data_IF_737248519465
#
_entry.id   IF_737248519465
#
_cell.length_a   1.000
_cell.length_b   1.000
_cell.length_c   1.000
_cell.angle_alpha   90.00
_cell.angle_beta   90.00
_cell.angle_gamma   90.00
#
_symmetry.space_group_name_H-M   'P 1'
#
loop_
_entity.id
_entity.type
_entity.pdbx_description
1 polymer ?
#
# COMPACT_ATOMS: atom_id res chain seq x y z
N UNK A 1 35.89 32.51 -13.75
CA UNK A 1 35.06 31.76 -12.62
C UNK A 1 34.73 30.45 -12.69
N UNK A 2 35.52 28.93 -12.08
CA UNK A 2 35.28 28.03 -11.89
C UNK A 2 33.62 27.61 -10.98
N UNK A 3 33.04 26.73 -12.03
CA UNK A 3 31.72 26.16 -11.40
C UNK A 3 32.11 25.53 -9.91
N UNK A 4 31.18 26.05 -8.78
CA UNK A 4 30.90 25.31 -8.02
C UNK A 4 30.76 23.82 -7.96
N UNK A 5 31.27 22.95 -6.98
CA UNK A 5 30.77 21.78 -6.92
C UNK A 5 29.24 21.56 -6.16
N UNK A 6 28.66 21.08 -7.16
CA UNK A 6 27.38 20.56 -6.46
C UNK A 6 27.14 20.06 -5.42
N UNK A 7 26.29 20.82 -4.46
CA UNK A 7 26.51 19.79 -3.16
C UNK A 7 25.82 18.28 -3.12
N UNK A 8 26.44 17.48 -3.40
CA UNK A 8 25.64 16.04 -3.12
C UNK A 8 24.71 16.15 -2.21
N UNK A 9 23.48 16.02 -3.16
CA UNK A 9 22.28 15.44 -2.17
C UNK A 9 22.90 14.61 -0.87
N UNK A 10 22.54 14.82 0.40
CA UNK A 10 22.75 14.02 1.56
C UNK A 10 22.20 12.86 1.41
N UNK A 11 23.04 11.76 1.83
CA UNK A 11 22.21 10.07 1.55
C UNK A 11 21.02 10.61 2.47
N UNK A 12 19.22 10.11 1.99
CA UNK A 12 18.45 10.26 2.62
C UNK A 12 18.32 8.72 3.18
N UNK A 13 18.12 8.59 4.57
CA UNK A 13 17.98 7.33 4.95
C UNK A 13 17.02 6.85 4.78
N UNK A 14 17.04 5.74 4.06
CA UNK A 14 16.05 4.25 3.88
C UNK A 14 14.77 4.34 4.43
N UNK A 15 15.23 3.78 5.41
CA UNK A 15 13.70 4.34 6.40
C UNK A 15 13.03 5.12 7.02
N UNK A 16 13.82 6.17 7.11
CA UNK A 16 13.09 7.34 6.64
C UNK A 16 12.10 7.85 5.24
N UNK A 17 12.66 7.23 4.45
CA UNK A 17 12.20 8.17 3.53
C UNK A 17 10.79 6.91 2.95
N UNK A 18 11.15 5.19 3.30
CA UNK A 18 9.78 4.48 3.50
C UNK A 18 8.90 4.85 4.16
N UNK A 19 9.29 5.41 5.66
CA UNK A 19 8.08 5.98 6.34
C UNK A 19 7.41 7.37 6.31
N UNK A 20 8.11 7.98 5.50
CA UNK A 20 7.61 9.52 4.52
C UNK A 20 6.55 8.87 3.58
N UNK A 21 6.90 7.78 2.56
CA UNK A 21 6.11 7.69 1.66
C UNK A 21 4.89 6.75 2.21
N UNK A 22 5.12 5.91 3.18
CA UNK A 22 3.97 5.37 3.95
C UNK A 22 2.79 6.31 4.97
N UNK A 23 3.78 7.67 5.20
CA UNK A 23 2.65 8.62 5.53
C UNK A 23 1.94 9.22 4.26
N UNK A 24 2.34 9.39 3.06
CA UNK A 24 1.27 9.90 1.98
C UNK A 24 0.40 9.06 1.27
N UNK A 25 0.89 7.76 1.22
CA UNK A 25 -0.16 6.52 1.06
C UNK A 25 -1.15 5.78 1.48
N UNK A 26 -0.77 5.78 3.16
CA UNK A 26 -1.62 5.31 4.02
C UNK A 26 -3.06 5.48 4.50
N UNK A 27 -3.32 6.47 4.18
CA UNK A 27 -4.51 7.64 4.08
C UNK A 27 -5.31 7.47 2.97
N UNK A 28 -4.95 7.13 1.58
CA UNK A 28 -5.71 6.14 0.22
C UNK A 28 -6.02 4.89 0.76
N UNK A 29 -5.25 3.99 1.41
CA UNK A 29 -5.31 2.56 1.54
C UNK A 29 -6.64 2.26 2.88
N UNK A 30 -6.22 3.45 3.88
CA UNK A 30 -7.42 3.01 4.93
C UNK A 30 -8.86 3.63 4.59
N UNK A 31 -8.90 4.66 3.68
CA UNK A 31 -10.16 4.86 3.16
C UNK A 31 -10.57 3.85 2.39
N UNK A 32 -10.08 3.26 1.26
CA UNK A 32 -10.57 1.88 0.51
C UNK A 32 -10.86 0.84 1.50
N UNK A 33 -10.05 -0.11 2.60
CA UNK A 33 -10.71 -0.71 2.90
C UNK A 33 -11.40 -0.21 4.03
N UNK A 34 -12.11 1.15 4.30
CA UNK A 34 -13.39 1.20 4.83
C UNK A 34 -14.07 1.07 4.22
N UNK A 35 -13.85 1.37 3.09
CA UNK A 35 -15.19 1.05 1.99
C UNK A 35 -15.57 -0.07 1.20
N UNK A 36 -14.73 -0.46 1.59
CA UNK A 36 -14.72 -2.32 1.32
C UNK A 36 -15.82 -3.37 2.47
N UNK A 37 -15.04 -2.30 3.77
CA UNK A 37 -15.93 -3.15 4.80
C UNK A 37 -17.51 -2.42 5.19
N UNK A 38 -17.68 -1.36 4.20
CA UNK A 38 -19.35 -0.55 4.45
C UNK A 38 -20.03 -1.81 3.65
N UNK A 39 -19.35 -2.45 2.07
CA UNK A 39 -20.29 -3.04 1.31
C UNK A 39 -19.48 -3.54 0.65
N UNK A 40 -20.91 -4.59 -0.93
CA UNK A 40 -20.19 -4.64 -2.04
C UNK A 40 -19.52 -3.58 -2.79
N UNK A 41 -17.81 -3.77 -3.29
CA UNK A 41 -17.45 -3.24 -4.30
C UNK A 41 -16.86 -3.38 -5.48
N UNK A 42 -16.43 -2.56 -6.64
CA UNK A 42 -16.50 -3.29 -8.08
C UNK A 42 -14.71 -3.24 -7.76
N UNK A 43 -14.59 -4.64 -7.77
CA UNK A 43 -12.68 -4.83 -7.91
C UNK A 43 -11.87 -4.30 -9.08
N UNK A 44 -12.17 -4.00 -10.13
CA UNK A 44 -11.44 -3.03 -10.96
C UNK A 44 -11.55 -1.55 -10.58
N UNK A 45 -12.39 -1.17 -9.33
CA UNK A 45 -12.37 -0.09 -8.74
C UNK A 45 -11.60 0.72 -7.36
N UNK A 46 -11.05 -0.90 -6.61
CA UNK A 46 -11.18 -1.10 -6.15
C UNK A 46 -9.00 -1.04 -6.25
N UNK A 47 -8.93 -2.27 -7.84
CA UNK A 47 -7.76 -2.15 -8.23
C UNK A 47 -7.04 -0.79 -8.93
N UNK A 48 -7.97 -0.05 -9.22
CA UNK A 48 -6.98 1.35 -9.98
C UNK A 48 -6.91 2.24 -8.34
N UNK A 49 -7.72 2.38 -7.55
CA UNK A 49 -7.37 3.01 -6.53
C UNK A 49 -6.06 2.51 -5.67
N UNK A 50 -5.74 1.38 -5.50
CA UNK A 50 -4.86 0.61 -4.85
C UNK A 50 -3.66 0.71 -5.87
N UNK A 51 -3.59 0.77 -6.95
CA UNK A 51 -2.53 1.00 -7.91
C UNK A 51 -1.01 1.54 -7.37
N UNK A 52 -2.00 3.01 -7.23
CA UNK A 52 -0.11 3.60 -6.66
C UNK A 52 0.35 3.48 -4.90
N UNK A 53 -0.88 3.40 -4.33
CA UNK A 53 0.33 2.56 -2.97
C UNK A 53 0.48 1.60 -3.01
N UNK A 54 0.45 0.77 -4.02
CA UNK A 54 0.52 -0.78 -4.10
C UNK A 54 2.00 -0.59 -4.97
N UNK A 55 2.72 0.33 -5.62
CA UNK A 55 3.54 0.84 -6.14
C UNK A 55 4.65 2.13 -4.87
N UNK A 56 4.56 2.27 -4.14
CA UNK A 56 4.67 3.04 -3.37
C UNK A 56 5.42 1.75 -2.09
N UNK A 57 4.65 0.78 -1.60
CA UNK A 57 5.08 -0.01 -0.82
C UNK A 57 5.89 -0.86 -1.41
N UNK A 58 5.70 -1.21 -2.50
CA UNK A 58 6.69 -1.86 -3.30
C UNK A 58 7.96 -1.21 -3.52
N UNK A 59 8.24 0.12 -3.42
CA UNK A 59 9.11 0.60 -3.40
C UNK A 59 10.79 0.25 -3.20
N UNK A 60 12.08 1.06 -3.24
CA UNK A 60 12.69 0.75 -2.67
C UNK A 60 12.62 0.38 -1.24
N UNK A 61 13.21 -0.84 -0.81
CA UNK A 61 13.12 -1.82 0.65
C UNK A 61 14.00 -0.39 1.59
N UNK A 62 12.94 -0.67 2.64
CA UNK A 62 13.87 -0.19 3.88
C UNK A 62 14.72 -0.90 4.58
N UNK A 63 15.68 -0.55 5.22
CA UNK A 63 17.25 -1.14 5.55
C UNK A 63 16.60 -1.91 7.18
N UNK A 64 15.54 -1.22 7.75
CA UNK A 64 15.14 -2.02 8.80
C UNK A 64 14.43 -3.07 8.40
N UNK A 65 14.48 -4.29 8.46
CA UNK A 65 13.90 -6.05 8.28
C UNK A 65 12.29 -5.87 8.55
N UNK A 66 12.50 -5.56 9.97
CA UNK A 66 10.49 -5.19 10.71
C UNK A 66 10.20 -4.18 9.56
N UNK A 67 10.26 -3.02 9.24
CA UNK A 67 9.63 -1.58 8.33
C UNK A 67 9.13 -2.52 6.83
N UNK A 68 10.87 -3.16 6.64
CA UNK A 68 10.50 -4.06 5.41
C UNK A 68 9.34 -5.07 4.97
N UNK A 69 9.67 -6.03 6.16
CA UNK A 69 8.19 -7.01 5.66
C UNK A 69 7.16 -6.13 6.47
N UNK A 70 7.06 -5.57 6.88
CA UNK A 70 5.77 -4.84 7.07
C UNK A 70 4.99 -4.10 5.92
N UNK A 71 5.96 -3.54 4.70
CA UNK A 71 6.06 -2.82 3.61
C UNK A 71 5.83 -3.37 2.91
N UNK A 72 5.91 -4.86 2.75
CA UNK A 72 5.77 -6.11 1.66
C UNK A 72 4.66 -6.95 2.50
N UNK A 73 3.71 -6.67 3.53
CA UNK A 73 2.96 -7.76 3.78
C UNK A 73 1.68 -6.27 3.30
N UNK A 74 1.83 -5.45 3.28
CA UNK A 74 0.83 -4.25 2.75
C UNK A 74 0.49 -4.88 1.01
N UNK A 75 2.10 -4.99 0.56
CA UNK A 75 2.03 -5.13 -0.93
C UNK A 75 1.23 -6.46 -1.12
N UNK A 76 1.14 -7.73 -0.31
CA UNK A 76 0.37 -8.97 0.09
C UNK A 76 -0.91 -8.74 0.05
N UNK A 77 -1.34 -8.10 1.44
CA UNK A 77 -2.55 -7.61 1.58
C UNK A 77 -3.53 -7.03 0.38
N UNK A 78 -3.09 -6.18 -0.54
CA UNK A 78 -3.60 -5.58 -1.62
C UNK A 78 -3.63 -6.46 -2.72
N UNK A 79 -2.37 -7.02 -2.82
CA UNK A 79 -2.94 -8.42 -4.10
C UNK A 79 -3.31 -9.52 -3.71
N UNK A 80 -3.97 -9.72 -2.47
CA UNK A 80 -5.01 -10.54 -2.07
C UNK A 80 -6.37 -9.76 -2.26
N UNK A 81 -6.71 -8.60 -2.11
CA UNK A 81 -8.18 -8.35 -2.45
C UNK A 81 -8.12 -8.38 -4.01
N UNK A 82 -7.43 -8.25 -4.75
CA UNK A 82 -7.09 -8.68 -6.08
C UNK A 82 -8.18 -9.94 -6.88
N UNK A 83 -7.02 -11.18 -5.55
CA UNK A 83 -7.39 -12.27 -5.95
C UNK A 83 -8.46 -12.24 -5.49
N UNK A 84 -9.12 -12.16 -4.46
CA UNK A 84 -10.71 -12.14 -3.75
C UNK A 84 -11.78 -11.40 -4.81
N UNK A 85 -11.49 -10.38 -5.70
CA UNK A 85 -12.16 -9.83 -6.47
C UNK A 85 -12.08 -10.64 -7.92
N UNK A 86 -11.33 -11.57 -8.36
CA UNK A 86 -11.38 -12.67 -9.10
C UNK A 86 -12.01 -13.85 -8.71
N UNK A 87 -12.28 -14.17 -7.65
CA UNK A 87 -12.53 -15.37 -7.21
C UNK A 87 -13.99 -15.04 -6.51
N UNK A 88 -14.62 -13.72 -6.35
CA UNK A 88 -15.67 -13.97 -5.91
C UNK A 88 -16.70 -13.51 -6.94
N UNK A 89 -15.97 -13.15 -8.26
CA UNK A 89 -16.88 -12.82 -9.76
C UNK A 89 -17.87 -14.38 -10.18
N UNK A 90 -18.70 -13.83 -10.33
CA UNK A 90 -19.75 -14.83 -10.96
C UNK A 90 -19.30 -15.55 -11.95
N UNK A 91 -19.42 -16.49 -12.77
CA UNK A 91 -18.81 -17.09 -14.11
C UNK A 91 -19.06 -16.39 -14.93
N UNK A 92 -18.64 -15.25 -15.97
CA UNK A 92 -18.77 -14.36 -17.13
C UNK A 92 -18.99 -12.91 -16.19
N UNK A 93 -18.72 -12.62 -15.11
CA UNK A 93 -18.93 -11.62 -14.25
C UNK A 93 -17.77 -10.49 -14.64
N UNK A 94 -17.95 -9.30 -14.82
CA UNK A 94 -17.55 -8.43 -15.18
C UNK A 94 -16.80 -7.93 -14.07
N UNK A 95 -15.76 -7.13 -13.84
CA UNK A 95 -14.79 -6.76 -12.82
C UNK A 95 -15.07 -4.80 -12.55
N UNK A 96 -15.50 -4.35 -13.59
CA UNK A 96 -15.91 -3.06 -14.08
C UNK A 96 -17.44 -2.72 -13.62
N UNK A 97 -18.28 -3.48 -13.65
CA UNK A 97 -19.93 -3.56 -13.02
C UNK A 97 -20.47 -4.33 -12.16
N UNK A 98 -19.98 -5.68 -12.19
CA UNK A 98 -20.59 -6.45 -10.80
C UNK A 98 -20.13 -6.18 -9.87
N UNK A 99 -20.36 -5.79 -8.65
CA UNK A 99 -20.02 -5.77 -7.30
C UNK A 99 -19.68 -6.80 -6.61
N UNK A 100 -18.65 -6.94 -5.69
CA UNK A 100 -18.39 -8.32 -4.78
C UNK A 100 -18.20 -7.32 -3.21
N UNK A 101 -18.23 -8.68 -2.59
CA UNK A 101 -17.52 -8.09 -0.88
C UNK A 101 -16.52 -8.97 -1.55
N UNK A 102 -15.58 -7.94 -0.69
CA UNK A 102 -14.00 -7.90 0.00
C UNK A 102 -13.70 -8.19 1.17
N UNK A 103 -12.84 -8.73 1.60
CA UNK A 103 -12.22 -8.49 2.80
C UNK A 103 -10.83 -7.98 3.20
N UNK A 104 -10.88 -6.51 3.58
CA UNK A 104 -9.74 -5.84 3.78
C UNK A 104 -9.12 -5.80 5.19
N UNK A 105 -9.29 -6.94 6.03
CA UNK A 105 -9.15 -6.83 7.68
C UNK A 105 -7.68 -6.86 7.29
N UNK A 106 -7.07 -7.80 6.83
CA UNK A 106 -5.63 -7.74 6.56
C UNK A 106 -4.89 -6.56 5.68
N UNK A 107 -5.40 -5.88 5.34
CA UNK A 107 -5.17 -4.31 4.72
C UNK A 107 -4.90 -3.82 5.72
N UNK A 108 -5.89 -3.88 6.56
CA UNK A 108 -6.22 -2.72 7.85
C UNK A 108 -4.58 -3.34 8.54
N UNK A 109 -4.76 -4.80 9.24
CA UNK A 109 -3.36 -5.04 9.52
C UNK A 109 -1.89 -4.77 9.22
N UNK A 110 -1.93 -4.93 8.30
CA UNK A 110 -0.48 -4.64 7.92
C UNK A 110 -0.26 -3.23 7.64
N UNK A 111 -1.26 -2.47 7.76
CA UNK A 111 -0.39 -0.71 7.56
C UNK A 111 -0.67 -0.31 8.88
N UNK A 112 -1.01 -1.06 10.32
CA UNK A 112 -0.70 -1.02 11.41
C UNK A 112 0.51 -1.62 12.01
N UNK A 113 0.94 -2.42 11.65
CA UNK A 113 2.14 -3.03 11.33
C UNK A 113 3.28 -1.88 11.08
N UNK A 114 3.01 -1.40 9.58
CA UNK A 114 3.54 -0.18 9.11
C UNK A 114 4.20 1.06 10.28
N UNK A 115 2.96 1.41 10.95
CA UNK A 115 2.91 2.32 11.60
C UNK A 115 3.29 2.13 13.29
N UNK A 116 3.51 1.12 13.44
CA UNK A 116 3.89 0.36 14.80
C UNK A 116 5.61 0.32 14.37
N UNK A 117 6.08 0.20 13.20
CA UNK A 117 7.42 -0.17 12.71
C UNK A 117 8.00 1.48 12.42
N UNK A 118 7.14 2.59 12.33
CA UNK A 118 7.75 3.54 11.50
C UNK A 118 7.31 4.68 13.54
N UNK A 119 7.07 4.13 14.12
CA UNK A 119 6.93 4.82 15.50
C UNK A 119 8.30 4.52 16.11
N UNK A 120 8.64 3.36 15.96
CA UNK A 120 9.79 2.73 16.86
C UNK A 120 11.13 3.00 16.42
N UNK A 121 11.13 3.77 15.29
CA UNK A 121 12.48 4.59 14.07
C UNK A 121 12.46 5.92 14.62
N UNK A 122 11.18 6.79 14.88
CA UNK A 122 11.59 7.94 15.31
C UNK A 122 11.95 8.41 16.50
#
# INVERSE_FOLDING_TARGET
PAPAPSAASAPVDPDAAACRRHAGTAETVRRTAATISAGPVLPAGVALVLLAPRGAYAGPQARNAMLAAAMAEVVAAIDDLDVQGGDRLPPGGNPAQDRVRLDATRTVAALEAVDQACTGLG
#
